data_IF_797374092892
#
_entry.id   IF_797374092892
#
_cell.length_a   1.000
_cell.length_b   1.000
_cell.length_c   1.000
_cell.angle_alpha   90.00
_cell.angle_beta   90.00
_cell.angle_gamma   90.00
#
_symmetry.space_group_name_H-M   'P 1'
#
loop_
_entity.id
_entity.type
_entity.pdbx_description
1 polymer ?
#
# COMPACT_ATOMS: atom_id res chain seq x y z
N UNK A 1 -20.04 -25.69 -37.15
CA UNK A 1 -19.65 -24.76 -35.93
C UNK A 1 -19.62 -23.65 -35.57
N UNK A 2 -20.47 -22.71 -35.02
CA UNK A 2 -20.18 -21.08 -35.31
C UNK A 2 -18.91 -20.63 -35.00
N UNK A 3 -18.63 -19.31 -35.29
CA UNK A 3 -17.11 -18.92 -35.34
C UNK A 3 -17.38 -18.95 -33.22
N UNK A 4 -18.67 -18.12 -33.18
CA UNK A 4 -18.80 -18.02 -31.14
C UNK A 4 -18.79 -19.79 -30.44
N UNK A 5 -18.76 -20.23 -31.33
CA UNK A 5 -18.89 -21.96 -30.75
C UNK A 5 -17.10 -22.09 -30.48
N UNK A 6 -16.96 -21.68 -31.87
CA UNK A 6 -15.19 -22.26 -32.02
C UNK A 6 -14.49 -21.66 -30.88
N UNK A 7 -14.61 -20.26 -31.02
CA UNK A 7 -14.13 -19.35 -29.85
C UNK A 7 -14.75 -19.62 -28.68
N UNK A 8 -15.79 -19.70 -28.05
CA UNK A 8 -15.86 -20.76 -26.66
C UNK A 8 -15.77 -21.81 -26.05
N UNK A 9 -15.46 -22.55 -27.19
CA UNK A 9 -14.90 -23.61 -27.10
C UNK A 9 -13.30 -23.72 -26.94
N UNK A 10 -12.74 -22.77 -27.36
CA UNK A 10 -10.73 -22.68 -27.29
C UNK A 10 -10.74 -21.81 -25.71
N UNK A 11 -11.60 -20.54 -25.49
CA UNK A 11 -11.41 -20.05 -24.02
C UNK A 11 -11.91 -21.06 -22.72
N UNK A 12 -13.09 -22.12 -22.91
CA UNK A 12 -13.14 -23.32 -22.03
C UNK A 12 -12.23 -23.92 -21.56
N UNK A 13 -11.57 -24.60 -22.84
CA UNK A 13 -10.62 -25.53 -22.79
C UNK A 13 -9.25 -25.27 -22.77
N UNK A 14 -8.82 -23.89 -22.75
CA UNK A 14 -8.12 -23.33 -22.63
C UNK A 14 -7.13 -22.75 -21.21
N UNK A 15 -8.48 -22.14 -20.76
CA UNK A 15 -8.75 -21.54 -19.45
C UNK A 15 -9.08 -22.51 -18.49
N UNK A 16 -8.39 -23.66 -18.22
CA UNK A 16 -8.31 -24.46 -16.98
C UNK A 16 -7.10 -24.40 -16.16
N UNK A 17 -7.58 -24.40 -14.93
CA UNK A 17 -7.12 -23.71 -13.50
C UNK A 17 -6.67 -25.00 -12.99
N UNK A 18 -5.81 -25.60 -12.30
CA UNK A 18 -5.26 -26.17 -11.30
C UNK A 18 -5.64 -26.00 -10.35
N UNK A 19 -6.30 -26.33 -9.16
CA UNK A 19 -6.11 -26.10 -7.92
C UNK A 19 -7.31 -24.93 -7.55
N UNK A 20 -7.18 -24.16 -6.89
CA UNK A 20 -8.16 -22.51 -6.64
C UNK A 20 -7.85 -21.51 -7.57
N UNK A 21 -8.99 -20.85 -7.58
CA UNK A 21 -8.60 -19.86 -9.21
C UNK A 21 -9.93 -18.60 -8.60
N UNK A 22 -9.49 -17.34 -9.02
CA UNK A 22 -10.59 -16.42 -9.35
C UNK A 22 -11.07 -16.15 -10.39
N UNK A 23 -12.39 -15.80 -10.61
CA UNK A 23 -13.01 -15.35 -11.73
C UNK A 23 -12.76 -14.20 -12.20
N UNK A 24 -12.38 -13.30 -13.16
CA UNK A 24 -12.32 -12.20 -13.43
C UNK A 24 -13.51 -11.55 -14.21
N UNK A 25 -14.11 -12.11 -14.92
CA UNK A 25 -15.36 -11.97 -16.06
C UNK A 25 -15.40 -13.03 -16.99
N UNK A 26 -15.37 -13.04 -18.39
CA UNK A 26 -15.90 -13.72 -19.16
C UNK A 26 -15.49 -13.37 -20.51
N UNK A 27 -14.96 -13.66 -21.49
CA UNK A 27 -14.27 -12.82 -22.89
C UNK A 27 -15.43 -12.85 -23.86
N UNK A 28 -14.22 -11.74 -24.30
CA UNK A 28 -15.19 -11.00 -25.52
C UNK A 28 -14.81 -11.63 -27.08
N UNK A 29 -15.91 -11.62 -28.12
CA UNK A 29 -15.62 -11.59 -29.45
C UNK A 29 -16.40 -10.45 -29.91
N UNK A 30 -15.32 -9.95 -31.09
CA UNK A 30 -15.64 -9.29 -31.78
C UNK A 30 -16.74 -7.53 -31.02
N UNK A 31 -16.20 -7.65 -29.86
CA UNK A 31 -16.74 -6.29 -28.48
C UNK A 31 -18.08 -6.87 -28.27
N UNK A 32 -18.06 -8.00 -28.29
CA UNK A 32 -19.49 -8.32 -27.47
C UNK A 32 -18.98 -9.61 -26.25
N UNK A 33 -19.58 -9.53 -25.39
CA UNK A 33 -19.19 -10.63 -24.03
C UNK A 33 -19.89 -11.71 -24.50
N UNK A 34 -19.14 -13.32 -24.54
CA UNK A 34 -19.90 -14.35 -24.28
C UNK A 34 -19.91 -15.02 -23.17
N UNK A 35 -21.14 -15.52 -23.06
CA UNK A 35 -21.82 -15.65 -21.67
C UNK A 35 -21.10 -16.96 -21.38
N UNK A 36 -20.67 -16.84 -20.24
CA UNK A 36 -20.41 -18.17 -19.77
C UNK A 36 -18.34 -18.72 -20.23
N UNK A 37 -18.12 -17.84 -21.06
CA UNK A 37 -17.23 -18.18 -21.41
C UNK A 37 -15.92 -17.39 -20.58
N UNK A 38 -15.55 -17.93 -18.88
CA UNK A 38 -15.14 -17.27 -18.05
C UNK A 38 -13.53 -17.10 -18.45
N UNK A 39 -13.16 -16.01 -17.86
CA UNK A 39 -11.67 -15.74 -17.00
C UNK A 39 -11.08 -15.73 -16.32
N UNK A 40 -10.33 -17.12 -15.33
CA UNK A 40 -10.17 -17.27 -14.67
C UNK A 40 -8.24 -16.77 -14.58
N UNK A 41 -8.21 -16.76 -13.36
CA UNK A 41 -6.35 -16.44 -12.72
C UNK A 41 -6.46 -17.48 -11.59
N UNK A 42 -5.21 -18.34 -11.86
CA UNK A 42 -4.84 -19.50 -10.67
C UNK A 42 -4.12 -18.26 -9.37
N UNK A 43 -5.07 -19.04 -8.61
CA UNK A 43 -4.64 -18.29 -7.48
C UNK A 43 -3.01 -18.83 -6.63
N UNK A 44 -2.40 -19.28 -7.27
CA UNK A 44 -0.83 -19.61 -7.07
C UNK A 44 -0.44 -18.50 -7.65
N UNK A 45 -0.95 -18.03 -8.99
CA UNK A 45 -0.34 -17.03 -9.89
C UNK A 45 -0.26 -15.49 -9.26
N UNK A 46 -0.82 -15.47 -8.17
CA UNK A 46 -1.69 -13.99 -7.30
C UNK A 46 -0.61 -13.58 -6.59
N UNK A 47 0.72 -14.30 -6.24
CA UNK A 47 1.61 -14.12 -5.57
C UNK A 47 3.22 -13.46 -6.72
N UNK A 48 2.40 -13.25 -8.09
CA UNK A 48 2.86 -12.41 -8.83
C UNK A 48 2.58 -10.61 -8.94
N UNK A 49 3.40 -10.12 -8.91
CA UNK A 49 3.32 -8.45 -9.13
C UNK A 49 2.51 -8.27 -10.72
N UNK A 50 1.40 -7.49 -10.67
CA UNK A 50 0.52 -7.15 -11.69
C UNK A 50 -0.17 -5.46 -11.59
N UNK A 51 -0.63 -4.87 -12.89
CA UNK A 51 -0.71 -3.99 -12.89
C UNK A 51 -2.54 -3.49 -13.62
N UNK A 52 -3.01 -3.02 -12.29
CA UNK A 52 -4.09 -2.61 -13.08
C UNK A 52 -4.21 -1.05 -13.86
N UNK A 53 -4.54 -0.92 -14.79
CA UNK A 53 -4.51 0.25 -15.95
C UNK A 53 -5.70 0.44 -16.51
N UNK A 54 -5.89 1.84 -16.39
CA UNK A 54 -7.08 2.34 -17.81
C UNK A 54 -7.56 3.55 -17.33
N UNK A 55 -8.44 4.19 -18.04
CA UNK A 55 -8.60 5.41 -17.80
C UNK A 55 -9.85 6.09 -16.52
N UNK A 56 -9.72 7.25 -16.36
CA UNK A 56 -10.76 7.29 -15.10
C UNK A 56 -12.42 6.60 -15.56
N UNK A 57 -13.03 6.06 -14.74
CA UNK A 57 -14.26 5.76 -14.43
C UNK A 57 -14.21 4.05 -15.99
N UNK A 58 -12.76 3.89 -16.04
CA UNK A 58 -12.99 2.11 -16.59
C UNK A 58 -12.88 0.95 -15.52
N UNK A 59 -13.24 1.15 -14.37
CA UNK A 59 -13.52 0.41 -13.45
C UNK A 59 -12.44 -0.39 -12.75
N UNK A 60 -11.54 0.18 -12.55
CA UNK A 60 -9.87 -0.20 -11.64
C UNK A 60 -10.34 -0.71 -10.72
N UNK A 61 -11.09 0.38 -9.94
CA UNK A 61 -11.60 0.25 -8.63
C UNK A 61 -11.86 -1.03 -8.47
N UNK A 62 -13.26 -0.93 -8.92
CA UNK A 62 -14.16 -2.25 -8.98
C UNK A 62 -13.34 -3.48 -9.35
N UNK A 63 -12.27 -3.59 -10.45
CA UNK A 63 -11.72 -4.81 -10.15
C UNK A 63 -10.90 -4.75 -9.28
N UNK A 64 -9.83 -3.75 -8.72
CA UNK A 64 -9.33 -4.36 -7.27
C UNK A 64 -10.19 -4.67 -5.70
N UNK A 65 -11.29 -4.08 -6.11
CA UNK A 65 -12.66 -4.64 -4.64
C UNK A 65 -13.24 -6.09 -5.16
N UNK A 66 -13.76 -6.48 -6.46
CA UNK A 66 -13.66 -8.24 -6.82
C UNK A 66 -12.45 -8.68 -6.71
N UNK A 67 -11.03 -8.34 -7.13
CA UNK A 67 -10.06 -9.25 -6.76
C UNK A 67 -9.75 -9.48 -4.99
N UNK A 68 -10.01 -8.48 -3.94
CA UNK A 68 -9.86 -8.14 -2.75
C UNK A 68 -11.18 -9.02 -2.37
N UNK A 69 -12.19 -9.32 -2.84
CA UNK A 69 -13.20 -9.67 -2.22
C UNK A 69 -13.29 -10.95 -2.40
N UNK A 70 -12.62 -11.60 -3.33
CA UNK A 70 -12.46 -13.08 -3.97
C UNK A 70 -11.10 -13.70 -3.37
N UNK A 71 -10.24 -12.63 -2.74
CA UNK A 71 -9.20 -13.35 -1.88
C UNK A 71 -9.79 -13.06 -0.85
N UNK A 72 -10.39 -12.16 -0.14
CA UNK A 72 -10.56 -12.61 1.10
C UNK A 72 -11.68 -14.10 1.11
N UNK A 73 -12.01 -14.42 0.49
CA UNK A 73 -13.60 -15.60 0.48
C UNK A 73 -12.30 -17.04 0.37
N UNK A 74 -11.17 -16.59 -0.35
CA UNK A 74 -10.01 -18.21 -0.37
C UNK A 74 -9.05 -17.74 1.16
N UNK A 75 -9.70 -16.92 2.01
CA UNK A 75 -8.74 -16.80 3.56
C UNK A 75 -7.18 -16.14 3.03
N UNK A 76 -7.24 -15.55 1.95
CA UNK A 76 -5.93 -14.54 1.63
C UNK A 76 -6.08 -13.37 2.50
N UNK A 77 -5.09 -12.99 3.11
CA UNK A 77 -5.41 -11.52 3.80
C UNK A 77 -5.31 -10.31 2.69
N UNK A 78 -5.76 -9.41 2.96
CA UNK A 78 -5.89 -8.26 1.33
C UNK A 78 -5.63 -7.38 2.16
N UNK A 79 -4.23 -6.10 1.93
CA UNK A 79 -3.91 -5.09 2.35
C UNK A 79 -4.59 -3.91 1.02
N UNK A 80 -5.17 -3.09 1.50
CA UNK A 80 -5.18 -1.97 0.44
C UNK A 80 -5.21 -0.69 0.67
N UNK A 81 -4.49 0.46 -0.13
CA UNK A 81 -4.27 1.38 0.28
C UNK A 81 -5.80 1.92 -0.34
N UNK A 82 -6.48 2.78 0.19
CA UNK A 82 -7.49 3.47 -0.24
C UNK A 82 -7.29 4.81 0.05
N UNK A 83 -6.82 5.41 -0.60
CA UNK A 83 -6.60 7.38 -1.31
C UNK A 83 -7.75 7.84 -1.32
N UNK A 84 -8.72 7.06 -1.75
CA UNK A 84 -9.88 7.77 -2.54
C UNK A 84 -11.03 7.99 -1.38
N UNK A 85 -11.03 6.78 -0.20
CA UNK A 85 -12.52 6.11 0.38
C UNK A 85 -13.23 4.96 -0.54
N UNK A 86 -12.81 4.81 -1.77
CA UNK A 86 -13.79 3.77 -2.82
C UNK A 86 -13.23 2.72 -2.73
N UNK A 87 -12.58 2.39 -1.76
CA UNK A 87 -12.44 0.32 -1.58
C UNK A 87 -12.63 0.05 0.08
N UNK A 88 -13.52 1.02 0.73
CA UNK A 88 -13.89 0.35 2.24
C UNK A 88 -15.08 0.61 1.76
N UNK A 89 -16.03 0.56 0.95
CA UNK A 89 -17.00 0.17 0.37
C UNK A 89 -17.41 -1.62 0.42
N UNK A 90 -16.53 -2.33 0.97
CA UNK A 90 -16.46 -3.46 -0.05
C UNK A 90 -16.75 -3.94 1.97
N UNK A 91 -16.97 -3.55 2.80
CA UNK A 91 -17.40 -3.55 4.02
C UNK A 91 -18.77 -3.45 4.49
N UNK A 92 -19.69 -2.79 2.88
CA UNK A 92 -20.84 -3.19 3.29
C UNK A 92 -21.75 -4.17 2.34
N UNK A 93 -22.41 -4.97 1.93
CA UNK A 93 -23.36 -5.02 0.89
C UNK A 93 -23.37 -4.19 -0.06
N UNK A 94 -23.53 -4.71 -1.55
CA UNK A 94 -24.06 -3.43 -2.35
C UNK A 94 -25.42 -3.12 -2.59
N UNK A 95 -26.05 -2.15 -2.44
CA UNK A 95 -27.48 -1.89 -2.19
C UNK A 95 -28.08 -2.10 -3.92
N UNK A 96 -27.35 -2.51 -4.49
CA UNK A 96 -27.78 -2.73 -5.77
C UNK A 96 -27.55 -1.67 -6.70
N UNK A 97 -27.51 -2.03 -8.21
CA UNK A 97 -27.38 -1.11 -9.13
C UNK A 97 -27.83 -1.91 -10.54
N UNK A 98 -28.20 -1.21 -11.69
CA UNK A 98 -28.67 -1.78 -12.86
C UNK A 98 -27.48 -2.10 -13.73
N UNK A 99 -26.59 -1.25 -13.48
CA UNK A 99 -25.27 -1.82 -14.18
C UNK A 99 -24.43 -2.84 -14.01
N UNK A 100 -24.60 -3.49 -12.34
CA UNK A 100 -24.40 -4.22 -12.17
C UNK A 100 -24.83 -5.50 -12.85
N UNK A 101 -26.24 -5.50 -12.65
CA UNK A 101 -27.06 -6.42 -12.96
C UNK A 101 -26.87 -6.98 -14.07
N UNK A 102 -26.99 -6.16 -15.35
CA UNK A 102 -26.98 -5.93 -16.56
C UNK A 102 -25.30 -6.43 -17.03
N UNK A 103 -24.41 -6.45 -16.29
CA UNK A 103 -22.94 -6.80 -16.00
C UNK A 103 -22.62 -8.46 -16.31
N UNK A 104 -23.42 -8.61 -15.05
CA UNK A 104 -23.28 -10.11 -14.14
C UNK A 104 -24.36 -10.88 -15.43
N UNK A 105 -24.75 -10.22 -15.49
CA UNK A 105 -25.96 -11.02 -16.54
C UNK A 105 -25.56 -10.99 -17.96
N UNK A 106 -24.99 -10.57 -18.54
CA UNK A 106 -23.88 -10.72 -19.43
C UNK A 106 -22.64 -11.43 -19.86
N UNK A 107 -21.80 -11.54 -18.41
CA UNK A 107 -20.69 -12.34 -17.95
C UNK A 107 -21.41 -13.96 -17.70
N UNK A 108 -22.96 -14.42 -17.17
CA UNK A 108 -23.24 -15.25 -16.50
C UNK A 108 -22.87 -15.66 -15.40
N UNK A 109 -22.45 -14.93 -14.76
CA UNK A 109 -21.72 -14.98 -13.31
C UNK A 109 -22.78 -14.07 -12.04
N UNK A 110 -23.45 -15.00 -11.66
CA UNK A 110 -23.95 -14.81 -10.32
C UNK A 110 -23.69 -13.57 -8.84
N UNK A 111 -23.99 -12.57 -9.16
CA UNK A 111 -23.65 -11.07 -8.09
C UNK A 111 -24.49 -11.62 -6.63
N UNK A 112 -23.97 -11.60 -6.10
CA UNK A 112 -24.82 -11.87 -4.31
C UNK A 112 -24.17 -10.72 -3.55
N UNK A 113 -25.21 -9.74 -3.40
CA UNK A 113 -24.71 -8.78 -2.14
C UNK A 113 -24.09 -9.17 -1.01
N UNK A 114 -22.80 -8.68 -0.64
CA UNK A 114 -22.55 -9.29 1.21
C UNK A 114 -21.24 -8.78 1.36
N UNK A 115 -21.54 -8.52 2.34
CA UNK A 115 -19.96 -7.94 3.59
C UNK A 115 -19.06 -8.40 3.38
N UNK A 116 -17.79 -8.15 3.26
CA UNK A 116 -16.31 -8.50 3.80
C UNK A 116 -16.02 -8.34 5.22
N UNK A 117 -15.06 -9.07 5.82
CA UNK A 117 -14.22 -8.53 7.45
C UNK A 117 -13.22 -7.36 6.74
N UNK A 118 -13.57 -6.64 7.25
CA UNK A 118 -12.41 -5.41 7.39
C UNK A 118 -11.91 -4.88 8.47
N UNK A 119 -10.74 -4.67 8.75
CA UNK A 119 -10.52 -3.54 9.55
C UNK A 119 -9.68 -1.99 9.18
N UNK A 120 -9.99 -1.11 9.29
CA UNK A 120 -10.21 0.53 9.04
C UNK A 120 -8.96 0.43 9.79
N UNK A 121 -7.72 0.97 8.79
CA UNK A 121 -6.53 1.89 9.84
C UNK A 121 -6.27 3.00 9.32
N UNK A 122 -5.52 3.88 9.99
CA UNK A 122 -5.38 5.22 9.80
C UNK A 122 -4.21 5.97 9.45
N UNK A 123 -3.65 6.46 9.01
CA UNK A 123 -2.20 7.23 9.24
C UNK A 123 -2.72 8.55 9.36
N UNK A 124 -4.19 8.84 9.45
CA UNK A 124 -4.69 10.56 10.06
C UNK A 124 -5.81 10.42 10.85
N UNK A 125 -5.89 11.65 11.14
CA UNK A 125 -7.33 11.75 12.56
C UNK A 125 -8.18 11.44 11.92
N UNK A 126 -8.75 10.61 11.10
CA UNK A 126 -10.15 9.52 10.45
C UNK A 126 -9.90 8.75 11.47
N UNK A 127 -11.21 8.25 11.41
CA UNK A 127 -11.62 6.64 12.16
C UNK A 127 -10.49 5.49 11.75
N UNK A 128 -10.09 4.58 12.51
CA UNK A 128 -10.18 3.42 12.24
C UNK A 128 -8.75 3.17 13.83
N UNK A 129 -8.24 1.96 13.37
CA UNK A 129 -6.97 1.58 13.85
C UNK A 129 -5.65 2.62 13.57
N UNK A 130 -5.03 3.22 14.65
CA UNK A 130 -4.33 3.79 14.60
C UNK A 130 -2.78 3.18 14.23
N UNK A 131 -1.82 4.02 12.79
CA UNK A 131 -0.87 2.95 12.59
C UNK A 131 -0.14 4.15 12.74
N UNK A 132 1.05 3.89 13.67
CA UNK A 132 2.22 4.78 14.03
C UNK A 132 3.29 3.98 13.60
N UNK A 133 4.47 4.37 13.75
CA UNK A 133 5.50 3.96 13.44
C UNK A 133 6.76 4.82 14.09
N UNK A 134 7.97 4.21 14.76
CA UNK A 134 8.81 5.28 15.51
C UNK A 134 9.65 5.59 14.23
N UNK A 135 10.73 6.79 14.48
CA UNK A 135 12.51 7.24 13.82
C UNK A 135 13.12 5.85 13.93
N UNK A 136 13.05 5.28 14.96
CA UNK A 136 14.11 3.89 14.90
C UNK A 136 13.31 2.60 14.21
N UNK A 137 12.68 2.93 13.96
CA UNK A 137 12.10 1.37 13.33
C UNK A 137 12.22 1.33 11.52
N UNK A 138 11.76 2.55 11.30
CA UNK A 138 12.14 3.11 9.79
C UNK A 138 13.08 3.26 9.47
N UNK A 139 14.34 3.50 10.72
CA UNK A 139 15.96 3.36 10.15
C UNK A 139 16.44 4.80 9.36
N UNK A 140 17.75 4.86 8.93
CA UNK A 140 18.34 5.80 8.48
C UNK A 140 18.11 5.78 6.69
N UNK A 141 17.85 4.45 6.23
CA UNK A 141 17.35 4.27 4.92
C UNK A 141 16.16 4.80 4.38
N UNK A 142 15.21 4.35 5.21
CA UNK A 142 14.00 4.39 4.64
C UNK A 142 13.71 5.87 4.83
N UNK A 143 13.96 7.02 6.24
CA UNK A 143 13.83 7.76 6.56
C UNK A 143 14.49 9.24 5.19
N UNK A 144 15.57 8.55 4.72
CA UNK A 144 16.47 9.22 3.66
C UNK A 144 15.76 9.22 2.35
N UNK A 145 15.30 8.11 2.07
CA UNK A 145 14.47 7.87 0.75
C UNK A 145 12.84 8.96 0.63
N UNK A 146 12.46 8.92 1.96
CA UNK A 146 11.11 9.62 2.25
C UNK A 146 11.82 11.16 2.14
N UNK A 147 12.48 11.83 3.11
CA UNK A 147 12.87 13.15 2.71
C UNK A 147 13.53 13.60 1.38
N UNK A 148 13.69 12.50 0.39
CA UNK A 148 14.00 12.54 -0.76
C UNK A 148 15.89 12.91 -0.62
N UNK A 149 16.58 12.72 0.42
CA UNK A 149 18.11 13.08 0.60
C UNK A 149 18.77 12.43 -0.16
N UNK A 150 19.80 13.60 -0.52
CA UNK A 150 20.97 13.55 -1.56
C UNK A 150 21.98 12.35 -0.65
N UNK A 151 23.10 11.49 -1.18
CA UNK A 151 23.56 10.66 -0.64
C UNK A 151 24.62 10.93 0.43
N UNK A 152 25.45 12.26 0.14
CA UNK A 152 25.88 13.22 1.57
C UNK A 152 24.99 13.54 2.65
N UNK A 153 23.66 13.71 2.73
CA UNK A 153 22.81 13.87 3.88
C UNK A 153 22.05 12.69 4.06
N UNK A 154 22.30 11.48 3.51
CA UNK A 154 21.58 9.97 3.87
C UNK A 154 22.71 9.71 4.63
N UNK A 155 24.34 9.96 4.05
CA UNK A 155 25.19 9.54 5.16
C UNK A 155 25.22 10.07 6.57
N UNK A 156 25.01 11.74 6.66
CA UNK A 156 24.78 12.00 7.89
C UNK A 156 23.87 11.26 8.72
N UNK A 157 21.98 11.29 8.54
CA UNK A 157 21.51 10.38 8.87
C UNK A 157 22.01 8.92 9.37
N UNK A 158 22.82 8.41 8.76
CA UNK A 158 23.00 6.90 9.19
C UNK A 158 24.13 7.15 10.26
N UNK A 159 24.59 8.36 10.11
CA UNK A 159 26.06 8.75 11.14
C UNK A 159 25.54 8.81 12.57
N UNK A 160 23.88 9.55 12.30
CA UNK A 160 23.19 9.85 13.67
C UNK A 160 22.39 8.92 14.40
N UNK A 161 22.09 8.38 13.89
CA UNK A 161 20.91 6.45 13.60
C UNK A 161 22.58 6.10 14.66
N UNK A 162 23.47 5.70 14.61
CA UNK A 162 24.66 4.97 14.74
C UNK A 162 24.99 5.84 15.87
N UNK A 163 25.12 6.92 16.17
CA UNK A 163 25.34 7.79 17.66
C UNK A 163 24.30 7.45 18.41
N UNK A 164 23.31 7.62 18.33
CA UNK A 164 21.95 7.18 19.18
C UNK A 164 21.58 5.64 19.45
N UNK A 165 22.12 4.92 18.69
CA UNK A 165 22.14 3.36 18.73
C UNK A 165 23.28 3.08 19.94
N UNK A 166 24.80 3.45 19.68
CA UNK A 166 25.80 3.70 20.66
C UNK A 166 25.17 4.44 22.03
N UNK A 167 24.64 5.22 22.17
CA UNK A 167 23.85 5.82 23.30
C UNK A 167 22.94 5.70 23.87
N UNK A 168 22.04 4.79 23.28
CA UNK A 168 21.18 4.28 23.60
C UNK A 168 19.78 5.12 23.89
N UNK A 169 19.99 6.34 22.53
CA UNK A 169 19.00 6.97 22.66
C UNK A 169 17.73 6.55 21.59
N UNK A 170 16.90 6.32 21.74
CA UNK A 170 15.61 5.91 20.82
C UNK A 170 15.13 7.14 20.15
N UNK A 171 14.75 7.14 18.97
CA UNK A 171 14.20 8.40 17.88
C UNK A 171 12.86 7.73 18.00
N UNK A 172 11.99 8.67 18.82
CA UNK A 172 10.66 7.77 18.72
C UNK A 172 9.83 8.89 17.83
N UNK A 173 10.00 10.33 17.95
CA UNK A 173 9.12 10.87 16.71
C UNK A 173 10.06 12.16 15.77
N UNK A 174 9.25 13.14 15.57
CA UNK A 174 10.25 13.72 14.57
C UNK A 174 10.73 14.65 15.19
N UNK A 175 10.63 14.87 16.64
CA UNK A 175 11.15 16.01 17.49
C UNK A 175 12.38 15.57 18.22
N UNK A 176 12.27 14.26 18.89
CA UNK A 176 13.74 13.59 18.55
C UNK A 176 14.43 13.59 17.85
N UNK A 177 13.78 13.42 16.39
CA UNK A 177 15.00 13.46 15.62
C UNK A 177 15.38 15.10 15.34
N UNK A 178 14.56 15.85 14.90
CA UNK A 178 14.85 17.26 15.00
C UNK A 178 16.46 17.61 16.10
N UNK A 179 15.73 17.22 17.16
CA UNK A 179 16.67 17.31 18.20
C UNK A 179 18.10 16.83 18.59
N UNK A 180 18.20 15.31 17.63
CA UNK A 180 19.30 14.98 18.13
C UNK A 180 20.63 15.66 16.10
N UNK A 181 19.77 15.87 15.89
CA UNK A 181 20.05 16.58 14.16
C UNK A 181 21.04 18.03 14.69
N UNK A 182 19.97 18.70 15.38
CA UNK A 182 20.30 19.94 16.43
C UNK A 182 21.67 19.86 17.02
N UNK A 183 21.79 18.91 17.47
CA UNK A 183 22.57 18.67 18.67
C UNK A 183 23.61 17.91 17.73
N UNK A 184 24.06 17.48 17.15
CA UNK A 184 25.33 17.12 16.37
C UNK A 184 25.84 17.99 15.55
N UNK A 185 25.13 19.25 15.12
CA UNK A 185 25.78 20.46 14.75
C UNK A 185 26.15 21.77 15.66
N UNK A 186 25.87 21.38 17.03
CA UNK A 186 25.65 22.55 18.15
C UNK A 186 26.63 22.24 19.03
N UNK A 187 25.58 21.49 20.64
CA UNK A 187 26.23 21.16 21.53
C UNK A 187 26.96 19.76 21.29
N UNK A 188 26.88 19.18 20.68
CA UNK A 188 27.78 17.72 20.59
C UNK A 188 28.53 17.53 19.82
N UNK A 189 28.64 19.10 18.58
CA UNK A 189 29.45 19.11 17.43
C UNK A 189 30.92 18.33 18.00
N UNK A 190 31.70 18.64 18.69
CA UNK A 190 33.05 18.21 18.78
C UNK A 190 33.00 16.60 19.77
N UNK A 191 32.00 15.92 20.03
CA UNK A 191 31.90 14.68 19.79
C UNK A 191 31.92 13.72 19.00
N UNK A 192 30.72 14.29 18.15
CA UNK A 192 30.72 13.95 16.84
C UNK A 192 31.54 13.95 15.86
N UNK A 193 32.49 15.04 15.81
CA UNK A 193 33.61 15.11 14.97
C UNK A 193 34.55 14.30 15.43
N UNK A 194 34.86 13.94 16.66
CA UNK A 194 36.30 12.60 17.24
C UNK A 194 35.31 11.34 16.80
N UNK A 195 34.25 11.01 17.16
CA UNK A 195 33.91 9.26 16.70
C UNK A 195 33.56 9.42 14.78
N UNK A 196 33.21 10.36 14.13
CA UNK A 196 32.24 10.11 13.06
C UNK A 196 32.85 11.13 12.11
N UNK A 197 33.69 12.23 12.06
CA UNK A 197 34.17 13.25 11.36
C UNK A 197 33.01 14.34 11.39
N UNK A 198 33.39 15.59 10.19
CA UNK A 198 32.55 16.83 10.29
C UNK A 198 31.22 16.44 10.02
N UNK A 199 29.83 16.95 10.45
CA UNK A 199 28.89 17.08 10.16
C UNK A 199 28.80 18.49 9.03
N UNK A 200 28.09 18.94 8.42
CA UNK A 200 27.53 19.62 7.46
C UNK A 200 26.59 20.69 8.36
N UNK A 201 26.74 21.72 8.80
CA UNK A 201 25.60 22.56 8.89
C UNK A 201 24.42 23.03 7.98
N UNK A 202 24.80 23.31 6.75
CA UNK A 202 24.46 23.24 5.94
C UNK A 202 23.68 21.94 5.27
N UNK A 203 24.05 21.05 5.38
CA UNK A 203 23.32 19.38 5.03
C UNK A 203 22.35 19.48 6.07
N UNK A 204 22.75 19.68 7.29
CA UNK A 204 21.54 19.39 8.75
C UNK A 204 20.43 20.37 8.28
N UNK A 205 21.02 21.91 8.18
CA UNK A 205 19.53 22.95 8.18
C UNK A 205 18.91 22.49 6.56
N UNK A 206 19.46 21.59 5.91
CA UNK A 206 18.41 21.29 4.81
C UNK A 206 17.59 19.95 5.01
N UNK A 207 18.32 19.08 5.92
CA UNK A 207 17.33 18.23 6.46
C UNK A 207 16.25 18.74 7.43
N UNK A 208 16.66 19.78 8.38
CA UNK A 208 15.41 20.14 9.02
C UNK A 208 14.39 20.13 8.53
N UNK A 209 14.31 21.54 7.16
CA UNK A 209 13.90 21.69 6.74
C UNK A 209 12.63 20.79 5.78
N UNK A 210 13.26 19.77 5.40
CA UNK A 210 12.48 18.19 4.71
C UNK A 210 11.72 17.55 5.77
N UNK A 211 12.02 17.78 7.34
CA UNK A 211 10.89 17.52 8.55
C UNK A 211 10.17 18.47 8.39
N UNK A 212 10.56 19.42 8.79
CA UNK A 212 9.33 20.49 8.94
C UNK A 212 8.32 20.08 7.91
N UNK A 213 8.70 19.85 6.71
CA UNK A 213 7.80 19.79 4.96
C UNK A 213 6.92 18.78 5.87
N UNK A 214 7.15 17.65 6.58
CA UNK A 214 6.46 16.26 6.64
C UNK A 214 5.73 16.54 7.78
N UNK A 215 5.86 17.16 8.80
CA UNK A 215 5.63 18.05 10.19
C UNK A 215 3.79 18.76 9.58
N UNK A 216 4.22 19.46 8.65
CA UNK A 216 3.14 19.95 8.18
C UNK A 216 1.96 19.69 7.25
N UNK A 217 2.31 18.31 6.62
CA UNK A 217 1.60 17.08 5.79
C UNK A 217 0.79 16.37 7.09
N UNK A 218 1.19 16.67 8.73
CA UNK A 218 0.34 15.94 9.76
C UNK A 218 1.58 14.50 10.06
N UNK A 219 3.05 14.63 10.00
CA UNK A 219 3.57 13.37 10.23
C UNK A 219 3.83 13.03 11.41
N UNK A 220 3.96 14.00 12.51
CA UNK A 220 3.28 14.02 13.81
C UNK A 220 2.92 13.03 14.40
N UNK A 221 1.39 12.63 13.59
CA UNK A 221 0.31 11.60 14.10
C UNK A 221 0.97 10.70 13.53
N UNK A 222 1.52 10.53 12.76
CA UNK A 222 2.37 8.99 11.95
C UNK A 222 3.59 8.51 13.11
N UNK A 223 4.33 9.58 12.94
CA UNK A 223 5.61 9.20 14.01
C UNK A 223 5.41 9.17 15.07
N UNK A 224 5.49 7.53 16.02
CA UNK A 224 5.80 7.92 17.69
C UNK A 224 5.20 6.40 18.03
N UNK A 225 4.98 6.48 19.43
CA UNK A 225 4.22 5.19 19.90
C UNK A 225 2.78 5.52 20.13
N UNK A 226 1.98 4.15 20.57
CA UNK A 226 2.50 2.57 20.47
C UNK A 226 2.84 2.81 19.03
N UNK A 227 3.64 1.85 18.74
CA UNK A 227 4.11 1.82 17.45
C UNK A 227 3.08 0.39 17.11
N UNK A 228 2.51 0.20 15.29
CA UNK A 228 2.20 -0.87 14.52
C UNK A 228 3.22 -2.15 15.10
N UNK A 229 2.08 -3.06 15.41
CA UNK A 229 2.47 -4.91 15.52
C UNK A 229 1.65 -5.61 14.91
N UNK A 230 2.13 -6.12 14.04
CA UNK A 230 2.26 -7.01 13.04
C UNK A 230 1.29 -8.10 13.94
N UNK A 231 1.92 -8.84 15.04
CA UNK A 231 1.39 -9.94 15.89
C UNK A 231 0.66 -9.71 16.97
N UNK A 232 0.17 -8.35 17.17
CA UNK A 232 -0.50 -8.18 17.84
C UNK A 232 -1.95 -7.78 17.85
#
# INVERSE_FOLDING_TARGET
>A
MSKQDIFFNHITKGNTCKGDYITLGSAMLDGETLTNAYVNVPLKTMNRHGLIAGATGTGKTKTLQVLAENLSEKGVPVLLMDIKGDLSGIAQPSPGHVKIDERMEKIGLPFEPKSFPVEIMSLSEQNGVRLRATISEFGPVLISRILDLTETQAGIVAVIFKYCDDNKLPLLDLKDFKKILQYATDEGKDEFKEAYGRISTASTGAILRKIIEIEQQGGDLFFGEKSFDVED
#
